data_IF_632081138304
#
_entry.id   IF_632081138304
#
_cell.length_a   1.000
_cell.length_b   1.000
_cell.length_c   1.000
_cell.angle_alpha   90.00
_cell.angle_beta   90.00
_cell.angle_gamma   90.00
#
_symmetry.space_group_name_H-M   'P 1'
#
loop_
_entity.id
_entity.type
_entity.pdbx_description
1 polymer ?
#
# COMPACT_ATOMS: atom_id res chain seq x y z
N UNK A 1 -63.00 -24.37 4.94
CA UNK A 1 -61.72 -23.89 5.63
C UNK A 1 -60.97 -23.52 4.66
N UNK A 2 -60.38 -22.57 4.20
CA UNK A 2 -59.59 -22.74 2.54
C UNK A 2 -58.04 -22.31 3.80
N UNK A 3 -56.81 -23.42 3.28
CA UNK A 3 -55.63 -23.62 4.06
C UNK A 3 -55.30 -22.49 2.81
N UNK A 4 -54.22 -21.38 3.30
CA UNK A 4 -53.90 -20.42 2.43
C UNK A 4 -51.95 -21.05 2.66
N UNK A 5 -51.67 -22.25 1.86
CA UNK A 5 -50.39 -22.21 1.81
C UNK A 5 -49.72 -21.22 1.64
N UNK A 6 -48.42 -21.04 2.78
CA UNK A 6 -47.68 -20.32 2.81
C UNK A 6 -45.93 -20.80 1.95
N UNK A 7 -45.94 -20.53 1.03
CA UNK A 7 -44.56 -20.73 0.27
C UNK A 7 -43.62 -19.59 0.30
N UNK A 8 -42.61 -20.26 1.21
CA UNK A 8 -41.13 -19.32 1.89
C UNK A 8 -40.75 -19.02 0.91
N UNK A 9 -41.08 -17.59 0.06
CA UNK A 9 -39.59 -16.87 -0.63
C UNK A 9 -38.72 -17.33 -0.13
N UNK A 10 -37.82 -17.67 -0.82
CA UNK A 10 -36.03 -18.28 -1.04
C UNK A 10 -35.62 -16.48 -0.96
N UNK A 11 -35.23 -16.21 -0.02
CA UNK A 11 -34.42 -14.71 0.52
C UNK A 11 -33.20 -14.95 -0.84
N UNK A 12 -33.38 -14.79 -2.17
CA UNK A 12 -32.29 -14.94 -2.91
C UNK A 12 -30.85 -14.78 -2.62
N UNK A 13 -29.91 -15.87 -2.12
CA UNK A 13 -28.65 -15.90 -1.90
C UNK A 13 -28.16 -14.56 -2.36
N UNK A 14 -27.50 -13.18 -1.66
CA UNK A 14 -27.09 -12.24 -1.57
C UNK A 14 -25.67 -12.26 -2.63
N UNK A 15 -25.43 -12.11 -4.16
CA UNK A 15 -24.39 -12.46 -4.74
C UNK A 15 -23.57 -11.16 -3.62
N UNK A 16 -22.44 -11.79 -3.32
CA UNK A 16 -21.32 -11.60 -3.14
C UNK A 16 -20.23 -10.35 -3.79
N UNK A 17 -19.95 -9.63 -3.33
CA UNK A 17 -19.55 -8.54 -4.66
C UNK A 17 -17.73 -8.45 -4.65
N UNK A 18 -17.54 -8.37 -5.61
CA UNK A 18 -16.06 -8.56 -6.27
C UNK A 18 -15.09 -7.51 -4.76
N UNK A 19 -13.76 -7.94 -4.80
CA UNK A 19 -13.58 -6.94 -3.91
C UNK A 19 -12.11 -6.47 -4.18
N UNK A 20 -11.99 -5.61 -4.59
CA UNK A 20 -10.40 -5.12 -5.10
C UNK A 20 -9.86 -3.78 -3.70
N UNK A 21 -8.60 -4.71 -3.47
CA UNK A 21 -7.70 -4.18 -2.37
C UNK A 21 -6.67 -3.41 -2.96
N UNK A 22 -6.47 -2.22 -3.03
CA UNK A 22 -5.08 -1.36 -3.79
C UNK A 22 -4.32 -1.04 -2.35
N UNK A 23 -3.05 -1.80 -2.28
CA UNK A 23 -2.04 -0.68 -1.47
C UNK A 23 -0.92 -0.14 -2.22
N UNK A 24 -0.64 1.14 -1.62
CA UNK A 24 0.69 1.76 -1.63
C UNK A 24 1.70 1.45 -0.61
N UNK A 25 2.99 1.63 -1.37
CA UNK A 25 3.70 1.65 0.36
C UNK A 25 4.60 2.80 0.26
N UNK A 26 4.70 3.16 1.45
CA UNK A 26 5.52 4.22 2.31
C UNK A 26 4.56 5.87 1.56
N UNK A 27 3.36 5.23 1.63
CA UNK A 27 2.77 6.88 1.39
C UNK A 27 1.85 7.36 2.47
N UNK A 28 2.27 8.43 2.81
CA UNK A 28 1.93 8.97 3.98
C UNK A 28 0.74 10.15 3.49
N UNK A 29 -0.41 9.65 4.37
CA UNK A 29 -1.56 10.77 4.08
C UNK A 29 -1.73 11.88 3.60
N UNK A 30 -0.97 12.63 3.83
CA UNK A 30 -0.54 14.14 4.02
C UNK A 30 0.31 14.27 2.62
N UNK A 31 0.00 13.18 1.78
CA UNK A 31 0.64 12.98 0.46
C UNK A 31 -0.75 12.54 -0.56
N UNK A 32 -1.62 12.87 -0.55
CA UNK A 32 -3.02 13.01 -1.02
C UNK A 32 -3.66 14.55 -0.82
N UNK A 33 -4.03 14.95 -2.48
CA UNK A 33 -4.87 16.23 -2.52
C UNK A 33 -6.38 16.12 -1.91
N UNK A 34 -7.23 14.77 -1.70
CA UNK A 34 -7.80 14.79 -0.69
C UNK A 34 -8.00 14.79 1.03
N UNK A 35 -6.60 14.83 1.12
CA UNK A 35 -5.88 15.18 2.70
C UNK A 35 -5.95 16.63 2.86
N UNK A 36 -5.85 17.27 1.86
CA UNK A 36 -5.82 18.98 1.75
C UNK A 36 -4.02 19.12 1.45
N UNK A 37 -3.72 18.26 0.63
CA UNK A 37 -2.27 18.74 0.19
C UNK A 37 -2.51 19.27 -1.06
N UNK A 38 -1.69 20.63 -0.93
CA UNK A 38 -1.72 21.44 -2.12
C UNK A 38 -0.41 21.31 -3.52
N UNK A 39 0.53 20.65 -2.82
CA UNK A 39 1.95 20.63 -3.26
C UNK A 39 1.90 19.09 -4.42
N UNK A 40 0.51 18.48 -4.55
CA UNK A 40 0.63 17.02 -5.40
C UNK A 40 -1.27 16.74 -5.40
N UNK A 41 -1.41 16.69 -6.58
CA UNK A 41 -2.55 16.33 -7.24
C UNK A 41 -3.09 14.58 -7.31
N UNK A 42 -3.37 14.01 -6.50
CA UNK A 42 -4.06 12.32 -6.60
C UNK A 42 -5.44 12.50 -7.48
N UNK A 43 -5.74 13.02 -8.70
CA UNK A 43 -6.97 12.89 -9.18
C UNK A 43 -7.71 11.40 -9.21
N UNK A 44 -6.70 10.52 -9.41
CA UNK A 44 -8.41 9.24 -9.47
C UNK A 44 -8.14 8.95 -7.79
N UNK A 45 -7.45 9.03 -6.51
CA UNK A 45 -7.27 9.01 -5.42
C UNK A 45 -8.42 9.61 -4.88
N UNK A 46 -8.71 11.08 -5.42
CA UNK A 46 -9.68 11.90 -4.78
C UNK A 46 -11.13 11.29 -5.65
N UNK A 47 -11.19 10.78 -6.45
CA UNK A 47 -12.13 10.08 -7.14
C UNK A 47 -12.79 9.00 -6.23
N UNK A 48 -12.33 8.58 -5.61
CA UNK A 48 -12.07 7.11 -4.73
C UNK A 48 -12.58 7.83 -3.32
N UNK A 49 -12.08 8.89 -2.95
CA UNK A 49 -12.30 9.67 -1.52
C UNK A 49 -13.93 9.78 -1.78
N UNK A 50 -14.33 10.91 -2.80
CA UNK A 50 -15.32 11.53 -3.03
C UNK A 50 -16.79 10.42 -3.33
N UNK A 51 -16.15 9.16 -4.07
CA UNK A 51 -17.22 8.16 -3.87
C UNK A 51 -17.50 7.12 -3.14
N UNK A 52 -16.87 7.15 -2.52
CA UNK A 52 -16.54 6.13 -0.72
C UNK A 52 -16.54 6.88 0.47
N UNK A 53 -15.92 6.08 1.53
CA UNK A 53 -15.52 6.70 2.35
C UNK A 53 -14.32 7.17 3.07
N UNK A 54 -13.47 8.57 3.31
CA UNK A 54 -11.89 8.93 3.24
C UNK A 54 -12.51 8.91 4.98
N UNK A 55 -11.05 7.48 5.24
CA UNK A 55 -10.69 7.43 7.22
C UNK A 55 -9.79 8.65 7.08
N UNK A 56 -9.82 9.65 7.50
CA UNK A 56 -8.81 10.78 7.78
C UNK A 56 -7.64 10.37 8.86
N UNK A 57 -8.07 9.40 9.73
CA UNK A 57 -7.26 8.87 11.14
C UNK A 57 -7.07 7.47 10.69
N UNK A 58 -6.38 7.24 9.71
CA UNK A 58 -5.79 5.88 9.59
C UNK A 58 -4.42 5.60 10.20
N UNK A 59 -4.49 4.40 10.58
CA UNK A 59 -2.79 4.08 11.44
C UNK A 59 -2.33 2.56 10.88
N UNK A 60 -1.31 2.75 10.49
CA UNK A 60 -0.64 1.04 10.34
C UNK A 60 -0.10 0.93 11.69
N UNK A 61 -0.29 -0.47 11.98
CA UNK A 61 0.22 -1.25 13.47
C UNK A 61 1.66 -1.34 13.95
N UNK A 62 2.42 -1.12 12.71
CA UNK A 62 3.80 -0.70 12.53
C UNK A 62 4.31 0.02 11.54
N UNK A 63 5.22 1.27 11.45
CA UNK A 63 5.35 1.95 10.34
C UNK A 63 6.63 1.31 9.52
N UNK A 64 6.69 0.16 9.20
CA UNK A 64 7.59 -1.11 8.62
C UNK A 64 6.74 -1.70 7.58
N UNK A 65 7.46 -1.94 6.16
CA UNK A 65 6.90 -2.86 5.27
C UNK A 65 6.27 -4.16 5.95
N UNK A 66 7.23 -5.06 6.21
CA UNK A 66 6.94 -6.43 6.41
C UNK A 66 5.81 -6.39 7.99
N UNK A 67 6.22 -5.88 8.53
CA UNK A 67 5.23 -5.89 10.05
C UNK A 67 4.33 -5.71 9.62
N UNK A 68 3.72 -4.34 9.39
CA UNK A 68 2.37 -3.70 8.19
C UNK A 68 1.84 -4.96 7.56
N UNK A 69 2.59 -5.02 7.04
CA UNK A 69 1.59 -5.90 5.73
C UNK A 69 1.70 -7.68 6.26
N UNK A 70 2.02 -8.00 7.59
CA UNK A 70 1.55 -9.08 8.11
C UNK A 70 0.18 -8.94 9.32
N UNK A 71 0.32 -7.81 9.67
CA UNK A 71 -0.60 -7.51 10.85
C UNK A 71 -1.87 -7.02 9.39
N UNK A 72 -2.18 -6.74 8.43
CA UNK A 72 -3.33 -6.32 7.29
C UNK A 72 -3.27 -7.70 6.67
N UNK A 73 -2.76 -9.18 6.93
CA UNK A 73 -2.91 -9.61 6.12
C UNK A 73 -2.97 -11.73 7.41
N UNK A 74 -2.97 -10.93 8.39
CA UNK A 74 -3.03 -11.62 9.07
C UNK A 74 -4.39 -11.33 10.61
N UNK A 75 -4.14 -10.02 10.69
CA UNK A 75 -5.37 -9.77 11.55
C UNK A 75 -4.46 -9.84 12.87
N UNK A 76 -3.51 -9.87 12.96
CA UNK A 76 -2.64 -9.97 14.49
C UNK A 76 -1.92 -8.20 14.51
N UNK A 77 -2.03 -7.73 15.88
CA UNK A 77 -0.70 -6.65 16.17
C UNK A 77 0.95 -7.31 15.65
N UNK A 78 1.39 -7.12 15.19
CA UNK A 78 3.37 -7.02 14.59
C UNK A 78 3.99 -7.62 16.06
N UNK A 79 3.41 -7.30 16.69
CA UNK A 79 4.37 -8.01 18.30
C UNK A 79 4.10 -8.98 18.72
N UNK A 80 2.53 -9.02 18.89
CA UNK A 80 1.85 -10.80 18.95
C UNK A 80 2.39 -11.95 17.95
N UNK A 81 2.81 -11.17 16.86
CA UNK A 81 2.97 -12.48 15.87
C UNK A 81 4.51 -12.43 15.90
N UNK A 82 5.63 -12.10 16.68
CA UNK A 82 6.43 -11.42 16.98
C UNK A 82 7.80 -10.90 15.71
N UNK A 83 6.81 -10.41 14.69
CA UNK A 83 7.36 -9.42 13.29
C UNK A 83 7.77 -7.89 13.60
N UNK A 84 8.29 -7.70 14.50
CA UNK A 84 9.21 -6.29 14.88
C UNK A 84 10.07 -5.66 13.53
N UNK A 85 10.29 -6.23 12.40
CA UNK A 85 11.43 -5.86 11.87
C UNK A 85 10.86 -6.61 10.22
N UNK A 86 11.37 -6.35 8.83
CA UNK A 86 11.47 -6.83 7.94
C UNK A 86 12.31 -8.37 7.68
N UNK A 87 11.74 -9.20 6.79
CA UNK A 87 12.56 -10.54 6.50
C UNK A 87 12.71 -11.22 8.05
N UNK A 88 11.84 -11.43 8.79
CA UNK A 88 11.53 -12.52 10.12
C UNK A 88 10.46 -13.82 9.18
N UNK A 89 10.76 -14.71 9.86
CA UNK A 89 9.77 -16.08 9.50
C UNK A 89 9.04 -15.80 10.48
N UNK A 90 7.64 -15.98 9.58
CA UNK A 90 6.07 -16.70 10.10
C UNK A 90 5.81 -17.75 10.51
N UNK A 91 5.03 -17.70 11.59
CA UNK A 91 4.80 -19.12 12.07
C UNK A 91 3.76 -19.77 11.20
N UNK A 92 3.88 -21.40 10.49
CA UNK A 92 3.08 -21.83 9.40
C UNK A 92 1.70 -21.60 10.08
N UNK A 93 0.92 -21.79 11.12
CA UNK A 93 -0.19 -21.69 11.72
C UNK A 93 -0.66 -20.02 11.43
N UNK A 94 -0.05 -19.16 11.03
CA UNK A 94 -0.36 -17.87 10.89
C UNK A 94 -0.54 -17.72 9.36
N UNK A 95 0.10 -18.46 8.66
CA UNK A 95 0.21 -18.78 6.96
C UNK A 95 -1.41 -19.24 6.62
N UNK A 96 -1.70 -20.17 7.11
CA UNK A 96 -2.54 -20.72 7.17
C UNK A 96 -3.88 -20.33 7.28
N UNK A 97 -3.90 -19.58 8.31
CA UNK A 97 -4.96 -18.53 8.88
C UNK A 97 -4.99 -17.30 8.02
N UNK A 98 -4.40 -16.78 7.56
CA UNK A 98 -4.36 -15.59 6.82
C UNK A 98 -5.34 -15.35 6.01
N UNK A 99 -5.67 -14.24 5.83
CA UNK A 99 -7.26 -12.86 4.89
C UNK A 99 -7.06 -13.99 3.61
N UNK A 100 -6.09 -14.34 2.90
CA UNK A 100 -6.62 -14.87 1.69
C UNK A 100 -6.78 -16.42 2.10
N UNK A 101 -6.59 -17.08 3.05
CA UNK A 101 -7.39 -18.48 2.95
C UNK A 101 -8.68 -18.26 3.42
N UNK A 102 -9.20 -17.05 4.84
CA UNK A 102 -10.60 -16.80 5.25
C UNK A 102 -11.39 -16.82 4.14
N UNK A 103 -10.63 -15.88 2.85
CA UNK A 103 -11.26 -14.96 2.10
C UNK A 103 -11.49 -16.06 0.73
N UNK A 104 -11.07 -17.07 0.65
CA UNK A 104 -11.18 -18.55 0.21
C UNK A 104 -12.35 -19.22 0.57
N UNK A 105 -11.97 -19.47 2.17
CA UNK A 105 -13.68 -20.33 2.46
C UNK A 105 -14.64 -19.80 2.53
N UNK A 106 -14.31 -18.33 2.55
CA UNK A 106 -15.69 -17.36 2.28
C UNK A 106 -16.46 -17.44 0.41
N UNK A 107 -15.80 -18.22 -0.11
CA UNK A 107 -15.99 -18.41 -1.32
C UNK A 107 -15.33 -17.15 -2.84
N UNK A 108 -14.64 -17.13 -2.78
CA UNK A 108 -13.89 -15.67 -3.31
C UNK A 108 -12.80 -16.95 -3.99
N UNK A 109 -12.12 -16.42 -5.34
CA UNK A 109 -10.82 -16.43 -5.80
C UNK A 109 -10.13 -15.45 -5.52
N UNK A 110 -9.06 -15.33 -4.61
CA UNK A 110 -8.21 -14.99 -4.35
C UNK A 110 -6.64 -14.30 -5.09
N UNK A 111 -6.70 -13.49 -5.31
CA UNK A 111 -5.76 -12.78 -6.58
C UNK A 111 -4.99 -12.01 -5.69
N UNK A 112 -3.32 -12.36 -6.17
CA UNK A 112 -2.41 -11.01 -5.54
C UNK A 112 -1.47 -10.55 -6.88
N UNK A 113 -1.28 -9.30 -6.80
CA UNK A 113 -0.42 -8.51 -8.05
C UNK A 113 0.79 -7.75 -7.23
N UNK A 114 1.85 -8.00 -7.72
CA UNK A 114 2.79 -6.77 -7.02
C UNK A 114 3.60 -6.93 -5.75
N UNK A 115 4.01 -5.92 -4.90
CA UNK A 115 4.76 -6.23 -3.61
C UNK A 115 4.06 -7.08 -2.40
N UNK A 116 4.44 -7.93 -1.97
CA UNK A 116 4.05 -8.76 -1.13
C UNK A 116 4.80 -8.83 0.37
N UNK A 117 5.85 -8.76 0.82
CA UNK A 117 7.00 -8.33 1.51
C UNK A 117 6.07 -8.65 2.87
N UNK A 118 5.37 -9.86 3.33
CA UNK A 118 5.19 -10.07 4.06
C UNK A 118 5.87 -10.50 5.22
N UNK A 119 6.90 -11.66 5.13
CA UNK A 119 7.84 -11.95 5.61
C UNK A 119 9.04 -12.30 4.94
N UNK A 120 9.92 -13.68 5.32
CA UNK A 120 11.28 -13.76 3.74
C UNK A 120 10.72 -14.18 2.74
N UNK A 121 9.76 -14.39 2.71
CA UNK A 121 9.11 -14.68 1.20
C UNK A 121 9.18 -13.35 0.30
N UNK A 122 9.25 -13.84 -1.24
CA UNK A 122 8.94 -12.21 -1.65
C UNK A 122 7.58 -11.99 -2.63
N UNK A 123 6.73 -13.07 -2.49
CA UNK A 123 5.64 -13.54 -2.88
C UNK A 123 4.63 -14.17 -2.31
N UNK A 124 3.47 -13.98 -2.24
CA UNK A 124 2.17 -14.75 -1.59
C UNK A 124 2.07 -15.95 -2.31
N UNK A 125 3.36 -17.17 -1.86
CA UNK A 125 2.94 -18.18 -2.83
C UNK A 125 1.63 -18.69 -1.62
N UNK A 126 1.45 -20.61 -2.23
CA UNK A 126 0.06 -20.95 -2.28
C UNK A 126 -0.07 -20.95 -0.47
N UNK A 127 1.04 -20.76 0.59
CA UNK A 127 0.74 -21.11 1.51
C UNK A 127 -0.05 -19.88 2.22
N UNK A 128 -0.67 -18.48 1.39
CA UNK A 128 -1.17 -17.77 1.90
C UNK A 128 -2.74 -17.86 1.36
N UNK A 129 -2.93 -18.69 0.23
CA UNK A 129 -4.01 -18.43 0.00
C UNK A 129 -4.63 -17.85 -1.24
N UNK A 130 -3.63 -17.08 -1.78
CA UNK A 130 -3.22 -16.45 -3.17
C UNK A 130 -3.33 -17.01 -4.22
N UNK A 131 -3.47 -16.81 -5.53
CA UNK A 131 -3.06 -16.71 -7.04
C UNK A 131 -2.36 -15.41 -7.45
N UNK A 132 -1.14 -16.06 -8.06
CA UNK A 132 -0.10 -14.29 -7.87
C UNK A 132 -0.20 -14.39 -9.28
N UNK A 133 -0.71 -13.14 -10.02
CA UNK A 133 -0.66 -12.83 -11.46
C UNK A 133 0.29 -12.24 -11.74
N UNK A 134 1.13 -10.96 -10.84
CA UNK A 134 2.24 -9.84 -11.24
C UNK A 134 3.07 -10.04 -10.08
N UNK A 135 4.36 -10.35 -11.13
CA UNK A 135 5.03 -10.45 -9.64
C UNK A 135 5.58 -9.00 -8.73
N UNK A 136 6.52 -9.18 -7.99
CA UNK A 136 7.19 -7.46 -7.32
C UNK A 136 7.34 -6.35 -8.12
N UNK A 137 6.83 -5.84 -9.15
CA UNK A 137 7.41 -4.76 -10.32
C UNK A 137 6.46 -3.77 -10.32
N UNK A 138 5.80 -2.58 -10.32
CA UNK A 138 5.20 -1.38 -10.74
C UNK A 138 4.88 -1.53 -11.60
N UNK A 139 6.23 -1.93 -12.95
CA UNK A 139 5.92 -1.76 -14.28
C UNK A 139 4.95 -3.12 -14.79
N UNK A 140 4.28 -2.78 -15.36
CA UNK A 140 2.63 -3.51 -16.19
C UNK A 140 2.26 -4.19 -15.02
N UNK A 141 2.06 -3.43 -13.55
CA UNK A 141 0.98 -4.26 -12.62
C UNK A 141 -0.54 -3.42 -12.78
N UNK A 142 -0.80 -2.43 -12.95
CA UNK A 142 -1.87 -1.81 -13.40
C UNK A 142 -2.84 -2.62 -14.53
N UNK A 143 -1.82 -3.04 -15.36
CA UNK A 143 -2.37 -3.79 -16.80
C UNK A 143 -2.31 -4.92 -16.57
N UNK A 144 -1.84 -5.65 -15.78
CA UNK A 144 -2.35 -7.10 -15.51
C UNK A 144 -3.05 -7.41 -14.42
N UNK A 145 -3.32 -6.65 -13.69
CA UNK A 145 -4.89 -6.02 -12.73
C UNK A 145 -6.31 -6.22 -13.90
N UNK A 146 -6.06 -4.95 -14.68
CA UNK A 146 -7.30 -4.71 -15.33
C UNK A 146 -7.30 -5.78 -16.76
N UNK A 147 -6.18 -6.81 -17.13
CA UNK A 147 -6.24 -7.70 -17.82
C UNK A 147 -6.96 -8.86 -17.09
N UNK A 148 -6.65 -8.96 -15.72
CA UNK A 148 -7.50 -10.02 -14.72
C UNK A 148 -8.77 -9.48 -14.59
N UNK A 149 -9.40 -7.79 -14.61
CA UNK A 149 -10.62 -7.28 -14.21
C UNK A 149 -11.33 -7.87 -15.95
N UNK A 150 -10.98 -7.62 -16.95
CA UNK A 150 -11.58 -7.89 -18.32
C UNK A 150 -11.78 -9.50 -18.33
N UNK A 151 -11.20 -9.94 -17.51
CA UNK A 151 -12.30 -11.44 -17.49
C UNK A 151 -12.85 -11.88 -17.69
N UNK A 152 -13.55 -12.85 -17.75
CA UNK A 152 -15.08 -13.57 -17.30
C UNK A 152 -15.29 -14.18 -15.85
N UNK A 153 -15.50 -14.12 -14.30
CA UNK A 153 -15.14 -14.55 -13.53
C UNK A 153 -16.52 -15.48 -13.23
N UNK A 154 -16.49 -17.13 -12.76
CA UNK A 154 -17.79 -17.93 -12.62
C UNK A 154 -17.67 -17.44 -10.51
N UNK A 155 -16.91 -16.61 -10.15
CA UNK A 155 -16.97 -16.55 -8.75
C UNK A 155 -16.68 -14.83 -8.41
N UNK A 156 -17.01 -14.51 -7.03
CA UNK A 156 -16.62 -13.23 -6.72
C UNK A 156 -15.35 -13.51 -6.65
N UNK A 157 -14.28 -12.41 -6.81
CA UNK A 157 -12.80 -12.35 -6.91
C UNK A 157 -12.59 -11.35 -5.47
N UNK A 158 -11.31 -11.47 -5.44
CA UNK A 158 -10.80 -10.59 -3.76
C UNK A 158 -9.23 -10.78 -4.57
N UNK A 159 -9.06 -9.17 -5.25
CA UNK A 159 -7.87 -8.96 -5.80
C UNK A 159 -7.07 -8.33 -5.06
N UNK A 160 -5.86 -8.17 -4.67
CA UNK A 160 -4.66 -7.39 -4.31
C UNK A 160 -3.86 -7.14 -5.27
N UNK A 161 -4.02 -5.38 -4.94
CA UNK A 161 -3.18 -4.88 -5.80
C UNK A 161 -2.02 -3.90 -5.25
N UNK A 162 -1.16 -4.80 -4.98
CA UNK A 162 0.18 -3.74 -3.92
C UNK A 162 1.33 -3.37 -4.79
N UNK A 163 1.16 -1.84 -4.72
CA UNK A 163 2.15 -0.95 -5.38
C UNK A 163 3.41 -1.09 -4.97
N UNK A 164 4.54 -0.56 -4.79
CA UNK A 164 6.12 -0.59 -4.45
C UNK A 164 5.73 1.11 -4.03
N UNK A 165 5.56 1.90 -5.40
CA UNK A 165 5.71 2.91 -5.05
C UNK A 165 4.83 3.97 -4.10
N UNK A 166 5.24 4.70 -3.58
CA UNK A 166 6.50 6.14 -3.23
C UNK A 166 7.63 5.43 -2.62
N UNK A 167 7.68 4.06 -2.11
CA UNK A 167 9.03 3.96 -2.01
C UNK A 167 10.11 4.22 -2.41
N UNK A 168 10.10 3.63 -3.79
CA UNK A 168 11.18 4.12 -4.54
C UNK A 168 11.84 5.16 -4.07
N UNK A 169 11.78 6.23 -3.94
CA UNK A 169 12.08 7.37 -2.98
C UNK A 169 13.66 7.12 -1.96
N UNK A 170 13.65 6.14 -1.58
CA UNK A 170 14.68 5.14 -0.26
C UNK A 170 15.89 5.65 -1.11
N UNK A 171 15.60 4.83 -2.53
CA UNK A 171 16.42 4.49 -3.76
C UNK A 171 17.58 5.94 -3.87
N UNK A 172 16.51 7.20 -4.03
CA UNK A 172 16.99 8.69 -4.44
C UNK A 172 18.06 8.89 -3.13
N UNK A 173 17.60 8.97 -2.24
CA UNK A 173 18.10 8.92 -0.62
C UNK A 173 19.51 8.25 -0.48
N UNK A 174 19.93 6.73 -1.46
CA UNK A 174 20.42 6.23 -1.46
C UNK A 174 21.37 6.69 -2.82
N UNK A 175 21.37 7.49 -3.33
CA UNK A 175 21.95 8.05 -4.47
C UNK A 175 21.62 6.81 -5.36
N UNK A 176 21.20 6.31 -5.58
CA UNK A 176 20.61 5.22 -6.48
C UNK A 176 19.88 5.16 -7.41
N UNK A 177 19.59 4.32 -8.58
CA UNK A 177 18.87 4.61 -9.84
C UNK A 177 17.43 3.96 -9.26
N UNK A 178 16.12 4.77 -9.84
CA UNK A 178 14.66 4.67 -9.21
C UNK A 178 14.62 2.98 -9.80
N UNK A 179 14.26 1.88 -9.42
CA UNK A 179 14.28 0.82 -9.33
C UNK A 179 12.88 0.49 -10.81
N UNK A 180 12.00 1.11 -10.94
CA UNK A 180 11.19 1.48 -12.36
C UNK A 180 10.92 2.52 -12.95
N UNK A 181 12.09 2.82 -13.14
CA UNK A 181 12.70 4.04 -13.97
C UNK A 181 12.53 5.51 -13.32
N UNK A 182 13.46 6.11 -13.69
CA UNK A 182 13.44 7.64 -13.44
C UNK A 182 12.34 8.29 -13.51
N UNK A 183 12.56 9.26 -12.57
CA UNK A 183 11.50 10.56 -12.67
C UNK A 183 12.18 11.90 -13.39
N UNK A 184 11.51 12.07 -14.41
CA UNK A 184 12.24 13.65 -14.67
C UNK A 184 12.80 14.75 -13.61
N UNK A 185 13.45 15.25 -13.75
CA UNK A 185 13.64 16.68 -12.26
C UNK A 185 12.93 17.62 -12.66
N UNK A 186 12.26 18.19 -12.06
CA UNK A 186 11.66 19.43 -12.05
C UNK A 186 12.44 20.40 -11.52
N UNK A 187 12.19 21.98 -12.32
CA UNK A 187 12.87 23.55 -12.04
C UNK A 187 12.65 23.27 -10.50
N UNK A 188 13.62 24.07 -9.72
CA UNK A 188 13.59 24.67 -8.22
C UNK A 188 12.67 25.56 -8.11
N UNK A 189 12.00 26.30 -8.83
CA UNK A 189 10.40 27.30 -8.43
C UNK A 189 9.23 26.06 -8.36
N UNK A 190 9.93 24.96 -9.05
CA UNK A 190 8.54 23.91 -9.03
C UNK A 190 8.39 23.30 -7.93
N UNK A 191 9.42 23.26 -6.90
CA UNK A 191 9.92 22.38 -5.97
C UNK A 191 8.84 22.94 -4.91
N UNK A 192 8.18 22.09 -3.99
CA UNK A 192 7.06 22.22 -2.73
C UNK A 192 8.23 23.27 -1.74
N UNK A 193 7.47 23.67 -1.05
CA UNK A 193 8.12 24.38 0.31
C UNK A 193 8.62 23.22 1.09
N UNK A 194 9.53 23.69 2.51
CA UNK A 194 9.22 22.73 3.10
C UNK A 194 8.08 22.38 4.06
N UNK A 195 7.75 21.27 4.79
CA UNK A 195 6.53 21.34 5.88
C UNK A 195 7.14 22.31 7.31
N UNK A 196 6.05 22.42 7.64
CA UNK A 196 5.92 23.68 9.10
C UNK A 196 6.57 23.05 9.69
N UNK A 197 6.72 21.81 9.84
CA UNK A 197 7.28 21.17 11.39
C UNK A 197 8.73 21.02 10.97
N UNK A 198 9.02 20.96 10.20
CA UNK A 198 10.65 20.90 8.90
C UNK A 198 11.91 20.70 10.13
N UNK A 199 11.41 22.37 11.13
CA UNK A 199 12.60 23.00 11.93
C UNK A 199 12.35 21.69 13.31
N UNK A 200 13.78 21.10 13.73
CA UNK A 200 13.64 20.20 14.75
C UNK A 200 13.00 20.68 15.90
N UNK A 201 12.23 19.82 16.53
CA UNK A 201 11.17 20.49 17.73
C UNK A 201 12.03 20.36 19.33
N UNK A 202 12.80 21.23 20.11
CA UNK A 202 13.31 21.50 21.26
C UNK A 202 13.20 20.18 21.59
N UNK A 203 11.89 20.09 22.11
CA UNK A 203 11.19 18.79 23.52
C UNK A 203 11.19 16.92 22.30
N UNK A 204 12.11 17.21 20.86
CA UNK A 204 12.30 15.97 20.83
C UNK A 204 13.20 15.23 21.69
N UNK A 205 12.28 13.62 21.79
CA UNK A 205 13.40 12.72 22.55
C UNK A 205 14.81 12.55 22.02
N UNK A 206 15.94 12.55 22.92
CA UNK A 206 17.58 12.30 22.55
C UNK A 206 17.49 11.00 21.44
N UNK A 207 16.54 9.75 21.99
CA UNK A 207 16.63 8.79 20.97
C UNK A 207 15.97 9.29 19.45
N UNK A 208 15.34 10.08 19.17
CA UNK A 208 15.22 10.45 17.84
C UNK A 208 16.28 11.09 16.93
N UNK A 209 17.27 12.05 17.67
CA UNK A 209 18.51 12.48 17.53
C UNK A 209 19.80 11.10 17.38
N UNK A 210 19.61 10.23 18.10
CA UNK A 210 20.39 9.29 17.85
C UNK A 210 19.81 8.36 17.18
N UNK A 211 18.79 8.24 16.45
CA UNK A 211 17.91 7.16 15.15
C UNK A 211 18.39 7.84 13.90
N UNK A 212 18.36 9.63 13.97
CA UNK A 212 18.91 9.98 12.28
C UNK A 212 20.12 9.91 12.56
N UNK A 213 20.83 10.06 13.59
CA UNK A 213 22.43 10.36 13.35
C UNK A 213 22.92 8.60 12.87
N UNK A 214 22.54 7.84 13.56
CA UNK A 214 22.88 6.33 13.14
C UNK A 214 22.00 5.95 11.74
N UNK A 215 21.59 6.41 11.83
CA UNK A 215 20.61 5.61 10.36
C UNK A 215 21.02 6.28 9.04
N UNK A 216 22.28 7.06 9.22
CA UNK A 216 23.16 7.75 7.83
C UNK A 216 23.65 6.95 6.94
N UNK A 217 23.93 5.33 7.59
CA UNK A 217 24.72 4.83 6.63
C UNK A 217 23.24 3.85 6.03
N UNK A 218 22.42 3.68 6.05
CA UNK A 218 21.35 3.22 5.44
C UNK A 218 20.31 4.00 4.54
N UNK A 219 20.21 5.60 5.06
CA UNK A 219 19.72 6.89 4.40
C UNK A 219 21.05 7.63 4.26
N UNK A 220 21.83 8.14 3.07
CA UNK A 220 22.66 9.28 3.87
C UNK A 220 22.37 11.05 3.47
N UNK A 221 21.36 11.21 4.25
CA UNK A 221 20.35 12.10 4.25
C UNK A 221 20.75 13.55 5.42
N UNK A 222 21.97 13.01 5.92
CA UNK A 222 22.19 13.96 7.36
C UNK A 222 22.68 15.57 6.93
N UNK A 223 23.39 15.23 5.22
CA UNK A 223 23.92 16.66 4.43
C UNK A 223 23.10 17.21 3.61
N UNK A 224 21.62 16.70 4.17
CA UNK A 224 21.18 17.35 2.87
C UNK A 224 20.76 18.47 3.31
N UNK A 225 20.65 19.75 2.21
CA UNK A 225 20.64 21.12 2.74
C UNK A 225 18.77 21.42 2.83
N UNK A 226 18.41 22.32 3.45
CA UNK A 226 16.76 22.80 3.08
C UNK A 226 16.59 22.48 1.46
N UNK A 227 17.47 22.90 0.44
CA UNK A 227 16.94 22.63 -1.05
C UNK A 227 16.81 21.05 -1.55
N UNK A 228 18.21 20.38 -1.04
CA UNK A 228 17.55 19.14 -1.31
C UNK A 228 16.52 18.25 -0.67
N UNK A 229 16.05 18.63 0.81
CA UNK A 229 14.54 18.26 1.04
C UNK A 229 13.74 18.25 0.32
N UNK A 230 13.62 19.73 -0.36
CA UNK A 230 12.64 20.45 -1.53
C UNK A 230 12.46 19.48 -2.70
N UNK A 231 13.78 19.27 -3.24
CA UNK A 231 13.72 18.38 -4.17
C UNK A 231 13.62 16.64 -4.00
N UNK A 232 13.97 16.42 -2.95
CA UNK A 232 13.23 14.83 -2.72
C UNK A 232 12.16 14.74 -2.16
N UNK A 233 11.55 16.02 -1.77
CA UNK A 233 9.85 16.18 -1.95
C UNK A 233 9.18 16.20 -3.39
N UNK A 234 9.89 16.72 -4.09
CA UNK A 234 9.36 17.22 -5.08
C UNK A 234 9.99 15.73 -6.13
N UNK A 235 10.35 14.90 -6.11
CA UNK A 235 10.87 13.93 -6.41
C UNK A 235 9.61 12.39 -5.96
N UNK A 236 9.28 12.59 -4.55
CA UNK A 236 8.37 11.54 -3.76
C UNK A 236 6.91 12.12 -4.33
N UNK A 237 6.53 13.45 -4.58
CA UNK A 237 5.38 13.36 -4.77
C UNK A 237 4.93 13.23 -6.21
N UNK A 238 6.03 13.13 -7.01
CA UNK A 238 5.76 12.97 -8.40
C UNK A 238 5.72 11.52 -8.53
N UNK A 239 6.45 10.60 -7.51
CA UNK A 239 6.48 9.26 -7.50
C UNK A 239 4.69 8.51 -6.82
N UNK A 240 3.96 9.77 -6.35
CA UNK A 240 2.37 9.55 -5.44
C UNK A 240 1.70 10.01 -7.14
N UNK A 241 2.14 10.79 -7.58
CA UNK A 241 1.61 11.07 -8.77
C UNK A 241 1.49 10.00 -9.86
N UNK A 242 2.33 9.42 -10.09
CA UNK A 242 3.02 7.79 -10.94
C UNK A 242 1.48 6.46 -10.05
N UNK A 243 1.68 6.70 -9.12
CA UNK A 243 0.76 5.77 -8.86
C UNK A 243 -0.67 5.70 -8.72
N UNK A 244 -1.16 7.35 -8.53
CA UNK A 244 -1.89 7.68 -8.93
C UNK A 244 -2.59 7.27 -10.02
N UNK A 245 -1.52 7.58 -11.32
CA UNK A 245 -2.48 7.49 -12.47
C UNK A 245 -2.47 5.88 -12.80
N UNK A 246 -1.97 4.83 -12.15
CA UNK A 246 -1.74 3.32 -12.12
C UNK A 246 -2.82 3.35 -11.41
N UNK A 247 -3.45 3.74 -10.23
CA UNK A 247 -5.03 3.02 -9.84
C UNK A 247 -5.70 4.05 -10.30
N UNK A 248 -6.00 4.73 -11.15
CA UNK A 248 -6.49 5.35 -12.30
C UNK A 248 -7.03 4.59 -13.41
N UNK A 249 -6.05 3.42 -13.70
CA UNK A 249 -5.91 2.30 -14.70
C UNK A 249 -7.50 1.47 -14.60
N UNK A 250 -7.02 0.94 -13.06
CA UNK A 250 -7.79 0.10 -12.52
C UNK A 250 -9.51 0.41 -11.58
N UNK A 251 -9.30 1.70 -11.40
CA UNK A 251 -10.79 1.99 -11.19
C UNK A 251 -11.91 2.50 -12.01
#
# INVERSE_FOLDING_TARGET
MCAAAFSPSVLGAKELPNIIYIVTDQQTASAMSCMGNTDVQTPNMDRLAQAGVLFRNAYCSAPLSGPSRASMFTGHMSHEIGLARNNVPMADSLRTSSLGWLVQRAGYDCIYAGKWHVHTASMPDKEFGFSVIHPHNDNGLAESAVAFLEQKHSKPFFLVVGFDNPHNICEYARSQNLPFGNQPELPQDEWPGLPQNFARNPYDADVIDYEQTQNYSAYPTRHFTPDDWRRYRSLYFRLVKKVDAEIGKIV
#
